data_IF_159792923116
#
_entry.id   IF_159792923116
#
_cell.length_a   1.000
_cell.length_b   1.000
_cell.length_c   1.000
_cell.angle_alpha   90.00
_cell.angle_beta   90.00
_cell.angle_gamma   90.00
#
_symmetry.space_group_name_H-M   'P 1'
#
loop_
_entity.id
_entity.type
_entity.pdbx_description
1 polymer ?
#
# COMPACT_ATOMS: atom_id res chain seq x y z
N UNK A 1 -22.41 -21.71 0.84
CA UNK A 1 -21.89 -20.80 1.12
C UNK A 1 -19.88 -20.83 0.92
N UNK A 2 -19.88 -20.16 -0.70
CA UNK A 2 -18.58 -20.09 -0.99
C UNK A 2 -17.40 -19.31 -0.18
N UNK A 3 -16.67 -20.03 0.58
CA UNK A 3 -15.82 -19.23 1.52
C UNK A 3 -15.03 -18.19 0.51
N UNK A 4 -14.58 -16.90 0.40
CA UNK A 4 -13.21 -16.64 -0.06
C UNK A 4 -12.36 -16.56 0.73
N UNK A 5 -11.23 -16.75 0.30
CA UNK A 5 -9.97 -16.68 0.82
C UNK A 5 -9.26 -15.28 0.48
N UNK A 6 -9.13 -14.17 1.71
CA UNK A 6 -8.23 -13.08 0.97
C UNK A 6 -6.86 -13.06 1.54
N UNK A 7 -5.53 -13.49 0.77
CA UNK A 7 -4.64 -13.09 1.33
C UNK A 7 -3.91 -12.18 0.83
N UNK A 8 -3.46 -11.40 1.74
CA UNK A 8 -2.95 -9.53 2.00
C UNK A 8 -1.38 -9.90 2.58
N UNK A 9 -0.79 -9.65 1.94
CA UNK A 9 0.76 -9.48 2.02
C UNK A 9 1.15 -8.17 1.95
N UNK A 10 2.15 -7.80 2.96
CA UNK A 10 2.69 -6.38 2.99
C UNK A 10 4.68 -6.59 2.55
N UNK A 11 4.90 -5.77 2.27
CA UNK A 11 6.73 -5.73 1.58
C UNK A 11 7.27 -4.60 2.03
N UNK A 12 8.27 -4.59 2.97
CA UNK A 12 9.57 -3.42 3.35
C UNK A 12 9.68 -2.73 2.52
N UNK A 13 10.00 -1.43 2.75
CA UNK A 13 10.57 -0.53 2.13
C UNK A 13 12.05 -1.19 2.34
N UNK A 14 13.02 -1.06 1.67
CA UNK A 14 14.59 -1.10 1.39
C UNK A 14 15.09 -0.20 2.17
N UNK A 15 15.73 -0.96 3.64
CA UNK A 15 16.66 -0.17 4.58
C UNK A 15 18.06 -0.04 3.40
N UNK A 16 18.52 1.06 3.26
CA UNK A 16 19.59 1.20 2.81
C UNK A 16 20.55 0.38 3.17
N UNK A 17 21.13 -0.72 3.36
CA UNK A 17 22.07 -1.41 3.65
C UNK A 17 23.40 -1.16 3.17
N UNK A 18 24.40 0.09 2.71
CA UNK A 18 24.97 0.09 2.10
C UNK A 18 26.38 -1.45 1.98
N UNK A 19 26.03 -2.07 1.11
CA UNK A 19 26.98 -3.01 1.48
C UNK A 19 26.13 -3.80 -0.58
N UNK A 20 27.17 -2.46 -1.32
CA UNK A 20 27.01 -3.00 -2.92
C UNK A 20 28.08 -4.48 -2.86
N UNK A 21 27.35 -5.35 -3.89
CA UNK A 21 27.71 -6.68 -3.90
C UNK A 21 29.25 -6.52 -4.70
N UNK A 22 30.49 -6.53 -4.12
CA UNK A 22 31.81 -6.31 -4.56
C UNK A 22 31.71 -7.63 -5.37
N UNK A 23 31.25 -7.37 -7.29
CA UNK A 23 31.37 -8.91 -7.77
C UNK A 23 33.47 -8.56 -7.82
N UNK A 24 33.52 -9.73 -7.33
CA UNK A 24 35.49 -10.17 -7.37
C UNK A 24 35.09 -10.97 -9.03
N UNK A 25 35.46 -9.95 -10.32
CA UNK A 25 36.02 -10.66 -11.17
C UNK A 25 37.43 -12.17 -11.27
N UNK A 26 36.87 -13.02 -10.54
CA UNK A 26 38.04 -14.04 -11.14
C UNK A 26 37.49 -14.47 -12.52
N UNK A 27 39.01 -13.68 -13.53
CA UNK A 27 39.59 -14.27 -14.57
C UNK A 27 39.88 -16.01 -15.16
N UNK A 28 38.81 -16.34 -15.16
CA UNK A 28 38.88 -17.72 -15.70
C UNK A 28 37.05 -17.47 -16.45
N UNK A 29 37.09 -17.42 -17.68
CA UNK A 29 36.28 -17.47 -18.89
C UNK A 29 35.50 -18.73 -18.73
N UNK A 30 34.35 -18.75 -18.10
CA UNK A 30 33.12 -19.53 -18.23
C UNK A 30 32.48 -18.12 -17.62
N UNK A 31 31.34 -17.58 -18.75
CA UNK A 31 30.73 -16.69 -18.22
C UNK A 31 29.46 -17.20 -17.29
N UNK A 32 29.69 -17.17 -16.08
CA UNK A 32 28.63 -17.63 -15.09
C UNK A 32 26.74 -16.82 -15.89
N UNK A 33 26.26 -17.12 -16.47
CA UNK A 33 25.13 -17.01 -16.84
C UNK A 33 23.94 -16.64 -16.25
N UNK A 34 24.49 -16.60 -14.46
CA UNK A 34 23.67 -16.46 -13.73
C UNK A 34 23.14 -15.12 -13.55
N UNK A 35 21.50 -15.09 -13.67
CA UNK A 35 20.90 -13.58 -13.74
C UNK A 35 20.90 -13.32 -11.99
N UNK A 36 21.75 -11.81 -12.24
CA UNK A 36 22.23 -11.12 -10.76
C UNK A 36 20.93 -11.21 -9.90
N UNK A 37 19.59 -11.21 -10.32
CA UNK A 37 18.42 -11.02 -9.99
C UNK A 37 17.49 -12.31 -9.85
N UNK A 38 18.07 -13.26 -9.95
CA UNK A 38 17.32 -14.81 -9.18
C UNK A 38 17.24 -14.49 -7.61
N UNK A 39 15.52 -14.50 -7.53
CA UNK A 39 15.08 -14.99 -5.68
C UNK A 39 14.92 -16.30 -6.05
N UNK A 40 15.54 -17.23 -5.68
CA UNK A 40 15.34 -18.42 -5.99
C UNK A 40 14.46 -19.06 -4.12
N UNK A 41 14.35 -18.30 -3.42
CA UNK A 41 13.85 -18.08 -1.99
C UNK A 41 12.45 -17.56 -1.92
N UNK A 42 11.78 -16.96 -3.05
CA UNK A 42 10.70 -15.89 -3.31
C UNK A 42 9.55 -17.31 -3.09
N UNK A 43 9.11 -16.79 -2.09
CA UNK A 43 7.67 -17.46 -2.42
C UNK A 43 6.75 -17.34 -3.62
N UNK A 44 6.12 -18.01 -3.75
CA UNK A 44 5.17 -17.99 -4.77
C UNK A 44 3.66 -17.93 -3.91
N UNK A 45 2.69 -17.09 -4.44
CA UNK A 45 1.96 -16.52 -3.53
C UNK A 45 0.66 -16.83 -4.42
N UNK A 46 0.57 -17.21 -5.64
CA UNK A 46 -0.32 -17.04 -6.32
C UNK A 46 -1.68 -18.42 -6.57
N UNK A 47 -2.50 -18.12 -5.77
CA UNK A 47 -3.55 -19.13 -5.71
C UNK A 47 -4.96 -18.91 -6.47
N UNK A 48 -5.13 -20.21 -7.20
CA UNK A 48 -6.19 -19.87 -8.15
C UNK A 48 -7.56 -19.97 -7.53
N UNK A 49 -7.56 -19.59 -6.57
CA UNK A 49 -9.01 -19.44 -5.75
C UNK A 49 -9.35 -18.80 -4.98
N UNK A 50 -8.41 -17.74 -4.16
CA UNK A 50 -8.67 -16.45 -3.68
C UNK A 50 -7.74 -15.81 -4.28
N UNK A 51 -8.16 -14.14 -3.84
CA UNK A 51 -7.23 -12.53 -4.41
C UNK A 51 -6.06 -12.54 -3.42
N UNK A 52 -4.81 -12.16 -3.68
CA UNK A 52 -3.53 -11.47 -3.26
C UNK A 52 -3.87 -10.40 -3.87
N UNK A 53 -3.33 -9.46 -2.34
CA UNK A 53 -3.59 -8.09 -2.78
C UNK A 53 -1.92 -7.72 -2.01
N UNK A 54 -1.30 -7.22 -2.63
CA UNK A 54 -0.05 -6.27 -1.98
C UNK A 54 0.52 -5.09 -2.35
N UNK A 55 0.63 -4.43 -1.46
CA UNK A 55 0.45 -2.91 -0.67
C UNK A 55 2.30 -2.57 -0.77
N UNK A 56 3.21 -1.61 -1.59
CA UNK A 56 4.45 -1.70 -1.52
C UNK A 56 4.80 -0.18 -1.72
N UNK A 57 5.36 0.40 -0.65
CA UNK A 57 6.13 1.62 -0.87
C UNK A 57 7.94 1.40 -1.18
N UNK A 58 7.52 1.62 -2.61
CA UNK A 58 9.14 1.19 -3.51
C UNK A 58 9.83 2.29 -3.84
N UNK A 59 9.95 3.32 -2.52
CA UNK A 59 10.63 4.02 -2.22
C UNK A 59 11.25 5.00 -4.01
N UNK A 60 10.60 5.82 -4.20
CA UNK A 60 11.04 7.05 -5.57
C UNK A 60 11.51 5.88 -6.87
N UNK A 61 10.81 5.00 -6.82
CA UNK A 61 10.90 3.87 -7.97
C UNK A 61 11.20 4.77 -9.46
N UNK A 62 12.08 4.40 -10.36
CA UNK A 62 13.18 3.31 -9.68
C UNK A 62 14.55 4.37 -9.47
N UNK A 63 15.05 4.01 -7.75
CA UNK A 63 16.28 4.82 -7.40
C UNK A 63 17.04 4.39 -8.31
N UNK A 64 17.38 3.62 -9.14
CA UNK A 64 18.92 2.96 -9.89
C UNK A 64 18.78 2.06 -11.21
N UNK A 65 19.14 1.72 -12.14
CA UNK A 65 19.21 1.57 -13.24
C UNK A 65 18.45 0.28 -13.53
N UNK A 66 18.80 -0.64 -12.61
CA UNK A 66 18.30 -2.15 -12.35
C UNK A 66 17.18 -2.22 -11.56
N UNK A 67 16.95 -1.04 -10.86
CA UNK A 67 15.75 -1.21 -9.89
C UNK A 67 14.61 -2.16 -10.48
N UNK A 68 14.16 -1.41 -11.81
CA UNK A 68 12.82 -2.09 -12.94
C UNK A 68 13.21 -3.51 -12.81
N UNK A 69 14.24 -4.30 -13.23
CA UNK A 69 14.55 -5.28 -13.02
C UNK A 69 14.15 -6.43 -12.23
N UNK A 70 14.91 -5.71 -11.45
CA UNK A 70 14.64 -6.46 -9.72
C UNK A 70 13.56 -6.33 -9.61
N UNK A 71 12.48 -5.39 -9.54
CA UNK A 71 11.04 -5.48 -9.23
C UNK A 71 10.43 -6.62 -10.18
N UNK A 72 10.33 -6.49 -11.31
CA UNK A 72 10.05 -7.18 -12.17
C UNK A 72 9.99 -8.54 -11.59
N UNK A 73 10.73 -9.24 -11.51
CA UNK A 73 11.54 -10.59 -11.28
C UNK A 73 11.15 -11.02 -10.18
N UNK A 74 10.38 -9.94 -9.01
CA UNK A 74 9.98 -10.34 -8.26
C UNK A 74 8.53 -10.42 -7.92
N UNK A 75 7.24 -9.65 -9.68
CA UNK A 75 6.26 -9.60 -9.07
C UNK A 75 6.23 -10.72 -9.83
N UNK A 76 7.16 -11.09 -10.73
CA UNK A 76 6.37 -12.77 -11.52
C UNK A 76 6.82 -14.07 -10.52
N UNK A 77 7.66 -13.51 -9.38
CA UNK A 77 7.94 -14.49 -8.72
C UNK A 77 6.93 -14.97 -7.36
N UNK A 78 6.44 -13.82 -6.72
CA UNK A 78 5.39 -13.75 -5.51
C UNK A 78 4.35 -13.61 -6.48
N UNK A 79 3.69 -13.40 -7.63
CA UNK A 79 2.87 -14.03 -8.48
C UNK A 79 1.57 -13.74 -7.76
N UNK A 80 1.10 -12.50 -7.33
CA UNK A 80 0.12 -12.18 -6.65
C UNK A 80 -0.84 -11.35 -7.79
N UNK A 81 -2.22 -11.00 -7.28
CA UNK A 81 -2.72 -10.87 -8.39
C UNK A 81 -2.80 -9.33 -8.56
N UNK A 82 -2.91 -8.53 -7.36
CA UNK A 82 -3.28 -7.02 -7.44
C UNK A 82 -1.88 -6.65 -6.42
N UNK A 83 -1.15 -5.92 -7.14
CA UNK A 83 0.02 -4.51 -6.43
C UNK A 83 -0.03 -3.27 -6.61
N UNK A 84 -0.21 -2.85 -5.64
CA UNK A 84 -0.35 -0.95 -5.34
C UNK A 84 0.90 -0.63 -4.54
N UNK A 85 1.78 -0.04 -5.65
CA UNK A 85 2.61 1.21 -5.11
C UNK A 85 2.89 2.50 -4.70
N UNK A 86 3.51 2.35 -4.29
CA UNK A 86 3.63 4.39 -3.89
C UNK A 86 5.56 4.64 -4.28
N UNK A 87 5.40 5.85 -4.07
CA UNK A 87 6.36 6.68 -4.69
C UNK A 87 7.06 6.34 -5.71
N UNK A 88 6.19 6.32 -7.26
CA UNK A 88 6.10 6.13 -8.21
C UNK A 88 6.90 7.65 -8.85
N UNK A 89 8.64 7.65 -8.95
CA UNK A 89 9.03 8.91 -9.14
C UNK A 89 8.68 9.26 -11.07
N UNK A 90 9.22 7.74 -11.38
CA UNK A 90 9.54 7.12 -12.72
C UNK A 90 7.81 6.52 -13.75
N UNK A 91 6.92 7.26 -14.21
CA UNK A 91 5.90 6.59 -14.87
C UNK A 91 6.51 5.50 -16.04
N UNK A 92 7.21 6.31 -17.03
CA UNK A 92 7.68 5.70 -17.67
C UNK A 92 8.31 4.42 -17.76
N UNK A 93 9.19 4.36 -16.45
CA UNK A 93 10.27 3.13 -16.41
C UNK A 93 9.10 2.00 -15.75
N UNK A 94 7.81 2.73 -14.65
CA UNK A 94 6.66 1.57 -14.70
C UNK A 94 6.28 0.87 -15.72
N UNK A 95 5.57 1.84 -16.99
CA UNK A 95 5.18 1.55 -17.35
C UNK A 95 5.64 0.43 -18.83
N UNK A 96 7.45 0.99 -18.76
CA UNK A 96 8.04 -0.06 -19.73
C UNK A 96 8.71 -0.85 -18.66
N UNK A 97 8.74 -1.33 -17.59
CA UNK A 97 8.51 -2.53 -16.29
C UNK A 97 7.49 -3.64 -16.60
N UNK A 98 6.38 -3.20 -16.67
CA UNK A 98 5.02 -3.71 -16.76
C UNK A 98 4.44 -4.07 -18.22
N UNK A 99 5.12 -3.16 -19.46
CA UNK A 99 5.39 -4.05 -20.65
C UNK A 99 5.89 -5.42 -20.87
N UNK A 100 7.14 -5.64 -20.56
CA UNK A 100 8.12 -6.44 -20.23
C UNK A 100 7.04 -7.81 -19.44
N UNK A 101 5.68 -7.77 -18.99
CA UNK A 101 5.20 -9.02 -17.84
C UNK A 101 4.12 -8.68 -19.01
N UNK A 102 3.68 -9.45 -19.59
CA UNK A 102 2.46 -9.76 -20.58
C UNK A 102 1.40 -10.40 -20.12
N UNK A 103 1.30 -10.38 -18.55
CA UNK A 103 0.51 -11.12 -17.83
C UNK A 103 -0.41 -10.04 -17.14
N UNK A 104 0.21 -9.06 -16.91
CA UNK A 104 0.23 -8.17 -16.22
C UNK A 104 -0.77 -6.80 -16.70
N UNK A 105 -1.03 -5.19 -16.76
CA UNK A 105 -1.44 -4.77 -16.60
C UNK A 105 -1.40 -3.40 -15.60
N UNK A 106 -1.51 -2.43 -15.97
CA UNK A 106 -1.14 -1.55 -15.00
C UNK A 106 -2.24 -0.08 -14.96
N UNK A 107 -2.64 0.55 -13.50
CA UNK A 107 -3.30 2.39 -14.04
C UNK A 107 -2.30 3.05 -13.26
N UNK A 108 -1.86 3.90 -13.82
CA UNK A 108 -1.19 4.87 -12.63
C UNK A 108 -2.23 6.38 -12.82
N UNK A 109 -1.95 6.87 -11.10
CA UNK A 109 -2.66 8.12 -10.93
C UNK A 109 -2.14 9.19 -12.10
N UNK A 110 -3.56 10.12 -11.91
CA UNK A 110 -2.62 11.85 -12.42
C UNK A 110 -2.45 12.90 -12.22
N UNK A 111 -2.31 12.71 -10.94
CA UNK A 111 -2.58 14.20 -9.76
C UNK A 111 -1.09 14.10 -9.02
N UNK A 112 -0.77 12.87 -8.71
CA UNK A 112 0.19 12.63 -7.65
C UNK A 112 1.80 13.62 -7.97
N UNK A 113 2.12 14.01 -8.75
CA UNK A 113 3.33 14.66 -8.89
C UNK A 113 4.79 13.85 -9.18
N UNK A 114 5.16 14.15 -8.18
CA UNK A 114 6.49 12.97 -8.33
C UNK A 114 6.90 11.72 -7.09
N UNK A 115 5.46 11.74 -6.22
CA UNK A 115 5.42 10.47 -6.04
C UNK A 115 4.44 9.62 -5.97
N UNK A 116 4.26 9.54 -7.30
CA UNK A 116 2.92 8.79 -7.71
C UNK A 116 2.48 7.20 -7.30
N UNK A 117 1.33 7.11 -7.16
CA UNK A 117 0.36 5.69 -7.26
C UNK A 117 0.53 4.89 -8.51
N UNK A 118 0.57 3.14 -8.43
CA UNK A 118 0.55 2.64 -10.04
C UNK A 118 -0.46 1.20 -9.05
N UNK A 119 -1.02 0.65 -9.77
CA UNK A 119 -2.14 -0.20 -9.49
C UNK A 119 -1.18 -1.07 -10.85
N UNK A 120 -0.91 -2.51 -10.55
CA UNK A 120 -0.85 -3.60 -11.31
C UNK A 120 -1.39 -4.64 -10.86
N UNK A 121 -1.68 -5.60 -11.70
CA UNK A 121 -2.52 -6.51 -11.75
C UNK A 121 -2.61 -7.42 -12.57
N UNK A 122 -2.90 -8.87 -12.45
CA UNK A 122 -2.75 -10.15 -13.35
C UNK A 122 -4.23 -9.71 -14.41
N UNK A 123 -4.22 -9.88 -15.83
CA UNK A 123 -5.03 -9.50 -16.72
C UNK A 123 -6.03 -11.19 -16.63
N UNK A 124 -5.08 -12.12 -15.99
CA UNK A 124 -6.00 -13.47 -16.14
C UNK A 124 -7.44 -13.78 -15.00
N UNK A 125 -7.06 -12.58 -13.48
CA UNK A 125 -7.77 -12.45 -12.69
C UNK A 125 -8.54 -11.30 -12.50
N UNK A 126 -8.22 -10.04 -12.95
CA UNK A 126 -8.67 -8.83 -12.24
C UNK A 126 -8.42 -8.32 -14.02
N UNK A 127 -10.18 -7.85 -13.67
CA UNK A 127 -10.73 -6.56 -14.85
C UNK A 127 -10.95 -5.35 -14.32
N UNK A 128 -9.95 -4.27 -14.88
CA UNK A 128 -10.51 -2.75 -14.17
C UNK A 128 -10.96 -2.31 -14.86
N UNK A 129 -12.22 -1.87 -13.88
CA UNK A 129 -13.62 -0.80 -14.16
C UNK A 129 -13.23 0.34 -14.25
N UNK A 130 -12.93 1.05 -13.66
CA UNK A 130 -12.79 2.73 -13.38
C UNK A 130 -11.65 2.79 -12.15
N UNK A 131 -11.47 4.08 -12.60
CA UNK A 131 -10.25 5.21 -11.64
C UNK A 131 -10.95 6.53 -11.02
N UNK A 132 -10.21 7.16 -10.01
CA UNK A 132 -11.09 8.00 -9.82
C UNK A 132 -10.24 8.22 -8.33
N UNK A 133 -9.52 10.07 -8.31
CA UNK A 133 -8.33 10.17 -7.41
C UNK A 133 -9.27 11.09 -6.61
N UNK A 134 -9.69 10.50 -5.14
CA UNK A 134 -10.54 11.01 -4.71
C UNK A 134 -9.46 13.18 -3.87
N UNK A 135 -10.58 13.98 -4.25
CA UNK A 135 -10.38 15.38 -3.54
C UNK A 135 -9.18 15.60 -4.37
N UNK A 136 -8.71 15.08 -5.61
CA UNK A 136 -7.68 15.72 -6.95
C UNK A 136 -8.06 17.13 -6.89
N UNK A 137 -9.30 17.79 -7.19
CA UNK A 137 -9.74 18.87 -7.57
C UNK A 137 -10.04 20.05 -5.90
N UNK A 138 -9.70 19.77 -5.00
CA UNK A 138 -9.74 20.22 -3.93
C UNK A 138 -8.20 20.97 -3.69
N UNK A 139 -8.58 22.45 -4.24
CA UNK A 139 -7.57 23.37 -3.83
C UNK A 139 -6.75 23.29 -2.69
N UNK A 140 -5.13 23.66 -3.02
CA UNK A 140 -4.40 23.43 -1.83
C UNK A 140 -4.46 24.33 -1.11
N UNK A 141 -5.00 25.26 -0.18
CA UNK A 141 -5.26 26.04 0.58
C UNK A 141 -4.38 26.16 1.33
N UNK A 142 -3.07 27.03 1.74
CA UNK A 142 -2.36 26.45 2.96
C UNK A 142 -2.51 28.05 3.41
N UNK A 143 -3.90 28.47 3.68
CA UNK A 143 -4.40 29.63 4.39
C UNK A 143 -4.46 29.58 5.55
N UNK A 144 -4.35 28.53 5.92
CA UNK A 144 -4.25 28.26 7.14
C UNK A 144 -6.14 28.01 8.21
N UNK A 145 -7.00 27.45 7.11
CA UNK A 145 -7.85 27.21 7.39
C UNK A 145 -8.39 26.35 8.24
N UNK A 146 -8.90 26.08 9.22
CA UNK A 146 -9.01 24.50 9.80
C UNK A 146 -9.88 23.49 9.33
N UNK A 147 -10.56 24.27 8.49
CA UNK A 147 -11.37 23.27 8.17
C UNK A 147 -11.03 22.06 7.09
N UNK A 148 -10.37 21.06 7.33
CA UNK A 148 -10.15 19.75 6.59
C UNK A 148 -10.68 18.97 5.15
N UNK A 149 -12.39 19.58 5.35
CA UNK A 149 -12.89 19.28 3.95
C UNK A 149 -12.61 20.18 3.44
N UNK A 150 -12.38 21.34 3.39
CA UNK A 150 -11.79 22.12 2.35
C UNK A 150 -10.42 21.94 1.93
N UNK A 151 -9.69 21.45 2.80
CA UNK A 151 -8.40 21.21 2.68
C UNK A 151 -7.89 19.83 2.38
N UNK A 152 -8.45 19.03 1.49
CA UNK A 152 -8.55 17.27 1.64
C UNK A 152 -7.24 17.07 0.83
N UNK A 153 -6.99 17.69 0.17
CA UNK A 153 -5.35 17.53 -0.91
C UNK A 153 -4.19 18.03 -0.30
N UNK A 154 -4.33 18.88 0.74
CA UNK A 154 -3.47 19.35 1.61
C UNK A 154 -3.17 17.99 3.22
N UNK A 155 -4.52 17.43 3.84
CA UNK A 155 -4.51 16.32 4.48
C UNK A 155 -3.84 15.30 3.49
N UNK A 156 -3.74 14.99 2.99
CA UNK A 156 -3.12 14.02 1.98
C UNK A 156 -2.04 14.23 1.05
N UNK A 157 -1.04 15.16 1.69
CA UNK A 157 0.03 15.81 0.94
C UNK A 157 -0.20 15.80 -0.51
N UNK A 158 -0.60 16.40 -1.07
CA UNK A 158 -1.22 16.61 -2.61
C UNK A 158 -0.80 14.76 -3.14
N UNK A 159 -1.14 14.06 -2.32
CA UNK A 159 -1.52 12.42 -3.01
C UNK A 159 -3.00 12.15 -2.92
N UNK A 160 -3.33 12.08 -3.91
CA UNK A 160 -5.03 12.13 -3.58
C UNK A 160 -5.60 10.32 -3.39
N UNK A 161 -6.16 10.12 -2.53
CA UNK A 161 -6.29 8.60 -2.77
C UNK A 161 -6.64 7.97 -3.84
N UNK A 162 -6.27 7.05 -4.32
CA UNK A 162 -6.33 6.53 -5.78
C UNK A 162 -7.05 5.19 -5.61
N UNK A 163 -8.98 5.70 -6.09
CA UNK A 163 -9.81 4.82 -5.50
C UNK A 163 -10.06 3.78 -7.14
N UNK A 164 -9.96 2.35 -7.12
CA UNK A 164 -9.83 1.79 -8.14
C UNK A 164 -11.16 0.75 -8.17
N UNK A 165 -12.06 0.49 -8.85
CA UNK A 165 -13.07 -0.25 -9.08
C UNK A 165 -12.53 -1.18 -9.62
N UNK A 166 -12.57 -2.43 -9.11
CA UNK A 166 -12.02 -4.04 -9.86
C UNK A 166 -12.85 -4.30 -9.63
N UNK A 167 -12.88 -5.99 -11.06
CA UNK A 167 -13.41 -7.30 -10.39
C UNK A 167 -12.73 -8.48 -10.83
N UNK A 168 -12.38 -8.79 -9.51
CA UNK A 168 -11.62 -10.36 -9.52
C UNK A 168 -12.38 -11.47 -10.03
N UNK A 169 -11.86 -12.54 -10.79
CA UNK A 169 -12.54 -14.12 -11.16
C UNK A 169 -11.95 -14.77 -11.23
N UNK A 170 -12.07 -16.21 -10.59
CA UNK A 170 -10.80 -17.32 -11.02
C UNK A 170 -11.83 -18.31 -11.75
N UNK A 171 -12.82 -17.71 -12.31
CA UNK A 171 -13.97 -18.06 -13.61
C UNK A 171 -15.27 -19.25 -12.64
N UNK A 172 -14.95 -19.23 -11.10
CA UNK A 172 -16.32 -20.06 -10.75
C UNK A 172 -16.87 -18.95 -9.53
N UNK A 173 -15.84 -17.87 -8.65
CA UNK A 173 -15.89 -17.09 -8.06
C UNK A 173 -15.74 -15.57 -8.48
N UNK A 174 -16.72 -14.17 -8.33
CA UNK A 174 -16.48 -13.05 -8.82
C UNK A 174 -16.34 -12.57 -7.50
N UNK A 175 -16.09 -11.29 -7.41
CA UNK A 175 -15.58 -10.04 -6.36
C UNK A 175 -15.23 -8.94 -7.09
N UNK A 176 -16.15 -7.67 -6.61
CA UNK A 176 -16.12 -6.49 -7.04
C UNK A 176 -15.63 -6.04 -5.83
N UNK A 177 -14.29 -5.07 -6.55
CA UNK A 177 -14.10 -4.38 -4.80
C UNK A 177 -13.65 -2.74 -5.65
N UNK A 178 -13.42 -2.04 -4.79
CA UNK A 178 -13.03 -0.40 -4.57
C UNK A 178 -11.72 -0.98 -3.79
N UNK A 179 -10.63 -0.62 -4.50
CA UNK A 179 -9.16 -0.43 -4.04
C UNK A 179 -8.65 0.66 -3.53
N UNK A 180 -8.90 1.02 -2.72
CA UNK A 180 -8.30 2.98 -2.46
C UNK A 180 -6.52 2.89 -2.05
N UNK A 181 -5.79 3.57 -2.70
CA UNK A 181 -4.62 3.47 -2.64
C UNK A 181 -4.30 4.80 -1.53
N UNK A 182 -3.36 4.50 -0.32
CA UNK A 182 -2.71 5.76 0.24
C UNK A 182 -1.68 5.83 0.35
N UNK A 183 -1.11 7.04 0.47
CA UNK A 183 0.25 7.75 0.77
C UNK A 183 0.33 8.35 2.04
N UNK A 184 -0.10 8.65 2.99
CA UNK A 184 -0.25 9.75 4.05
C UNK A 184 1.25 10.38 4.27
N UNK A 185 1.20 11.73 4.57
CA UNK A 185 2.18 12.75 5.07
C UNK A 185 3.17 12.11 5.93
N UNK A 186 4.20 12.15 5.38
CA UNK A 186 5.85 11.01 6.70
C UNK A 186 6.00 12.32 7.35
N UNK A 187 6.75 11.74 8.19
CA UNK A 187 7.91 11.90 9.31
C UNK A 187 6.53 12.52 10.64
N UNK A 188 7.36 13.82 11.09
CA UNK A 188 6.35 13.82 12.49
C UNK A 188 6.33 12.68 14.01
N UNK A 189 5.71 13.00 14.46
CA UNK A 189 5.52 12.21 15.92
C UNK A 189 4.27 11.05 15.96
N UNK A 190 3.78 10.99 17.34
CA UNK A 190 2.63 10.44 17.22
C UNK A 190 1.32 11.38 17.78
N UNK A 191 1.89 12.95 18.14
CA UNK A 191 1.07 13.58 18.87
C UNK A 191 0.08 14.29 18.22
N UNK A 192 -1.20 14.17 18.11
CA UNK A 192 -2.01 14.56 17.79
C UNK A 192 -2.57 15.69 18.55
N UNK A 193 -1.93 17.06 17.74
CA UNK A 193 -3.00 17.96 17.98
C UNK A 193 -4.17 19.65 17.20
N UNK A 194 -5.05 19.26 17.64
CA UNK A 194 -6.03 19.94 17.09
C UNK A 194 -6.12 21.58 16.89
N UNK A 195 -5.04 21.45 17.30
CA UNK A 195 -4.91 23.37 17.46
C UNK A 195 -3.85 23.69 16.20
N UNK A 196 -2.74 22.83 15.86
CA UNK A 196 -1.73 22.82 14.59
C UNK A 196 -2.33 21.96 13.56
N UNK A 197 -2.87 22.68 12.67
CA UNK A 197 -3.41 21.55 11.12
C UNK A 197 -2.01 21.34 10.54
N UNK A 198 -0.90 22.05 10.94
CA UNK A 198 0.00 21.46 9.81
C UNK A 198 1.25 20.90 10.62
N UNK A 199 1.01 20.42 11.70
CA UNK A 199 1.63 18.97 12.07
C UNK A 199 1.14 17.73 11.46
N UNK A 200 2.12 17.31 11.38
CA UNK A 200 2.08 15.73 10.39
C UNK A 200 1.12 14.84 10.85
N UNK A 201 1.40 14.47 11.96
CA UNK A 201 0.27 13.38 13.02
C UNK A 201 -1.34 13.88 12.56
N UNK A 202 -1.57 15.34 12.91
CA UNK A 202 -2.80 15.81 12.84
C UNK A 202 -3.34 15.69 11.34
N UNK A 203 -2.31 15.74 10.32
CA UNK A 203 -3.00 16.14 8.90
C UNK A 203 -3.46 14.46 8.88
N UNK A 204 -2.48 13.20 9.22
CA UNK A 204 -2.79 12.18 8.97
C UNK A 204 -4.15 11.71 9.55
N UNK A 205 -4.53 12.26 10.99
CA UNK A 205 -5.33 11.78 11.46
C UNK A 205 -6.65 12.38 10.35
N UNK A 206 -6.60 13.38 10.20
CA UNK A 206 -7.67 13.92 9.40
C UNK A 206 -7.73 13.45 8.15
N UNK A 207 -6.76 13.24 7.49
CA UNK A 207 -6.97 12.00 6.28
C UNK A 207 -7.76 10.80 6.79
N UNK A 208 -7.68 10.23 7.28
CA UNK A 208 -7.90 8.77 8.08
C UNK A 208 -9.65 9.66 7.94
N UNK A 209 -9.97 10.76 8.68
CA UNK A 209 -11.09 10.80 8.84
C UNK A 209 -12.11 11.00 7.91
N UNK A 210 -11.56 11.94 6.73
CA UNK A 210 -11.99 12.26 5.42
C UNK A 210 -12.52 10.72 4.78
N UNK A 211 -11.35 9.90 5.34
CA UNK A 211 -11.82 8.62 3.86
C UNK A 211 -12.85 7.57 4.42
N UNK A 212 -12.89 7.69 6.00
CA UNK A 212 -13.70 7.01 7.01
C UNK A 212 -14.73 7.51 6.09
N UNK A 213 -15.25 8.50 6.78
CA UNK A 213 -16.33 9.20 5.73
C UNK A 213 -17.10 8.86 4.98
N UNK A 214 -16.16 9.41 3.59
CA UNK A 214 -16.04 9.13 2.47
C UNK A 214 -16.41 7.62 2.42
N UNK A 215 -15.98 6.77 2.81
CA UNK A 215 -16.43 4.99 2.65
C UNK A 215 -17.95 5.04 3.16
N UNK A 216 -18.05 5.32 4.38
CA UNK A 216 -19.39 5.43 4.79
C UNK A 216 -20.40 5.88 4.24
N UNK A 217 -19.98 7.61 3.88
CA UNK A 217 -21.45 7.69 2.76
C UNK A 217 -21.86 7.24 1.49
N UNK A 218 -20.38 6.61 0.88
CA UNK A 218 -20.49 6.47 -0.95
C UNK A 218 -20.40 4.72 -1.23
N UNK A 219 -19.71 4.48 -0.47
CA UNK A 219 -19.07 2.80 -0.24
C UNK A 219 -19.61 1.38 0.92
N UNK A 220 -20.53 1.94 1.78
CA UNK A 220 -20.61 1.50 2.88
C UNK A 220 -21.34 -0.09 2.84
N UNK A 221 -22.27 -0.52 1.35
CA UNK A 221 -22.47 -1.56 0.94
C UNK A 221 -21.32 -2.58 -0.26
N UNK A 222 -20.46 -1.47 -0.43
CA UNK A 222 -19.34 -2.16 -1.43
C UNK A 222 -18.23 -2.91 -0.67
N UNK A 223 -17.84 -3.67 -1.42
CA UNK A 223 -16.64 -4.35 -0.53
C UNK A 223 -15.14 -3.80 -0.76
N UNK A 224 -14.53 -2.95 0.09
CA UNK A 224 -13.50 -1.70 0.44
C UNK A 224 -12.14 -2.57 1.20
N UNK A 225 -11.15 -1.88 0.28
CA UNK A 225 -9.88 -2.24 0.77
C UNK A 225 -9.19 -1.09 1.07
N UNK A 226 -9.10 -0.83 1.70
CA UNK A 226 -7.96 0.96 1.83
C UNK A 226 -6.51 0.20 2.07
N UNK A 227 -5.40 0.69 1.61
CA UNK A 227 -4.12 0.16 1.72
C UNK A 227 -3.30 1.08 1.29
N UNK A 228 -2.01 0.87 1.77
CA UNK A 228 -0.98 1.92 1.16
C UNK A 228 0.14 2.43 2.77
N UNK A 229 0.80 3.09 2.75
CA UNK A 229 1.79 3.80 3.86
C UNK A 229 1.07 4.93 4.64
N UNK A 230 0.41 4.45 5.64
CA UNK A 230 -0.19 5.18 6.39
C UNK A 230 0.82 6.12 7.18
N UNK A 231 2.20 5.96 7.38
CA UNK A 231 3.15 6.75 7.44
C UNK A 231 2.93 6.83 9.40
N UNK A 232 2.33 5.71 10.35
CA UNK A 232 1.50 5.82 11.50
C UNK A 232 2.79 5.68 12.43
N UNK A 233 4.35 6.59 12.13
CA UNK A 233 5.17 6.70 13.39
C UNK A 233 4.28 6.77 15.03
N UNK A 234 5.70 6.60 15.30
CA UNK A 234 5.19 6.56 16.72
C UNK A 234 5.19 4.92 17.83
N UNK A 235 3.36 5.50 18.39
CA UNK A 235 2.68 4.39 18.57
C UNK A 235 2.31 3.25 17.86
N UNK A 236 2.84 1.96 17.76
CA UNK A 236 2.41 0.87 17.41
C UNK A 236 1.12 0.34 17.80
N UNK A 237 -0.04 1.27 17.16
CA UNK A 237 -1.44 0.75 18.16
C UNK A 237 -2.48 1.00 17.60
N UNK A 238 -3.12 0.63 17.70
CA UNK A 238 -4.62 0.99 16.98
C UNK A 238 -5.45 2.46 17.63
N UNK A 239 -4.54 2.78 18.88
CA UNK A 239 -4.97 4.18 19.35
C UNK A 239 -4.19 5.14 18.80
N UNK A 240 -2.96 4.87 17.82
CA UNK A 240 -2.43 5.89 17.11
C UNK A 240 -2.95 6.55 16.68
N UNK A 241 -3.22 8.23 16.23
CA UNK A 241 -4.00 8.64 16.13
C UNK A 241 -4.63 9.23 14.09
N UNK A 242 -3.47 8.27 13.76
CA UNK A 242 -3.25 8.28 12.34
C UNK A 242 -4.82 6.62 12.15
N UNK A 243 -4.41 6.03 12.98
CA UNK A 243 -5.44 4.65 12.32
C UNK A 243 -6.84 4.72 13.26
N UNK A 244 -6.65 5.68 14.52
CA UNK A 244 -7.85 5.49 15.47
C UNK A 244 -9.28 5.81 14.91
N UNK A 245 -9.03 6.62 13.53
CA UNK A 245 -10.46 6.97 12.64
C UNK A 245 -11.13 5.73 11.83
N UNK A 246 -10.26 4.61 11.94
CA UNK A 246 -10.54 3.31 11.38
C UNK A 246 -10.81 2.55 12.89
N UNK A 247 -10.32 3.00 14.22
CA UNK A 247 -10.62 1.55 15.14
C UNK A 247 -11.35 2.04 16.08
N UNK A 248 -11.15 3.61 16.26
CA UNK A 248 -12.41 4.31 17.69
C UNK A 248 -13.52 4.19 17.55
N UNK A 249 -14.24 3.41 18.48
CA UNK A 249 -15.84 2.76 18.06
C UNK A 249 -16.45 4.12 18.67
N UNK A 250 -16.25 5.26 19.40
CA UNK A 250 -16.76 6.39 19.77
C UNK A 250 -17.49 7.71 18.93
N UNK A 251 -16.01 7.33 17.48
CA UNK A 251 -16.21 8.33 16.85
C UNK A 251 -17.58 8.06 15.81
N UNK A 252 -17.59 6.97 15.60
CA UNK A 252 -18.19 6.23 14.47
C UNK A 252 -19.19 5.34 14.78
N UNK A 253 -20.59 5.35 14.89
CA UNK A 253 -21.82 4.00 15.64
C UNK A 253 -21.36 2.87 15.52
N UNK A 254 -20.25 2.56 14.99
CA UNK A 254 -19.86 1.37 14.43
C UNK A 254 -18.13 1.11 14.75
N UNK A 255 -18.30 0.21 15.82
CA UNK A 255 -16.96 -0.52 16.18
C UNK A 255 -16.80 -1.85 15.17
N UNK A 256 -17.50 -2.10 14.22
CA UNK A 256 -17.86 -3.00 13.50
C UNK A 256 -17.55 -2.83 11.70
N UNK A 257 -17.28 -1.25 11.59
CA UNK A 257 -16.71 -0.69 10.12
C UNK A 257 -15.93 -0.91 9.58
N UNK A 258 -14.58 -0.92 10.05
CA UNK A 258 -13.47 -1.17 9.38
C UNK A 258 -12.92 -2.04 10.38
N UNK A 259 -11.62 -2.41 9.99
CA UNK A 259 -11.07 -3.76 10.16
C UNK A 259 -9.38 -3.72 9.40
N UNK A 260 -8.35 -3.74 10.57
CA UNK A 260 -7.63 -3.92 10.35
C UNK A 260 -7.08 -5.54 9.87
N UNK A 261 -6.51 -5.76 8.78
CA UNK A 261 -6.21 -7.30 8.77
C UNK A 261 -4.79 -7.17 9.05
N UNK A 262 -3.51 -7.11 9.18
CA UNK A 262 -2.54 -6.76 9.45
C UNK A 262 -2.93 -6.76 11.19
N UNK A 263 -3.55 -6.65 11.94
CA UNK A 263 -3.12 -6.35 13.32
C UNK A 263 -2.34 -7.27 14.05
N UNK A 264 -2.47 -8.57 13.67
CA UNK A 264 -1.65 -9.42 14.56
C UNK A 264 -0.05 -8.81 14.08
N UNK A 265 0.44 -8.45 13.13
CA UNK A 265 1.74 -7.72 12.52
C UNK A 265 1.96 -6.41 13.44
N UNK A 266 1.12 -5.49 13.73
CA UNK A 266 0.99 -4.44 14.01
C UNK A 266 1.53 -4.65 15.71
N UNK A 267 0.46 -5.58 16.02
CA UNK A 267 0.66 -6.10 17.52
C UNK A 267 1.49 -6.84 18.30
N UNK A 268 2.23 -7.30 16.42
CA UNK A 268 3.71 -8.54 17.05
C UNK A 268 4.69 -7.71 16.91
N UNK A 269 6.11 -8.34 17.19
CA UNK A 269 7.37 -7.94 17.92
C UNK A 269 7.64 -7.06 16.09
N UNK A 270 8.65 -6.24 16.53
CA UNK A 270 9.35 -5.13 15.82
C UNK A 270 9.97 -5.65 14.57
N UNK A 271 10.59 -6.92 14.55
CA UNK A 271 10.91 -7.50 13.50
C UNK A 271 10.20 -7.78 12.40
N UNK A 272 9.30 -8.40 12.92
CA UNK A 272 7.96 -8.22 11.41
C UNK A 272 7.18 -6.97 11.37
N UNK A 273 7.72 -5.99 11.27
CA UNK A 273 7.24 -4.45 10.84
C UNK A 273 7.78 -4.23 9.69
N UNK A 274 6.83 -3.31 8.87
CA UNK A 274 6.92 -3.02 7.16
C UNK A 274 7.91 -2.23 7.17
N UNK A 275 7.98 -1.36 8.24
CA UNK A 275 9.37 -0.90 8.43
C UNK A 275 10.47 -0.86 9.42
N UNK A 276 11.95 -0.92 8.86
CA UNK A 276 12.99 -1.14 9.86
C UNK A 276 13.42 -0.37 10.56
N UNK A 277 13.22 0.93 9.56
CA UNK A 277 13.86 1.96 10.50
C UNK A 277 15.51 2.53 9.38
N UNK A 278 15.68 4.17 9.63
CA UNK A 278 17.26 4.22 8.30
C UNK A 278 18.15 3.97 9.08
N UNK A 279 18.34 3.85 10.78
CA UNK A 279 19.75 4.14 11.50
C UNK A 279 19.49 3.63 13.21
N UNK A 280 20.04 3.62 13.72
CA UNK A 280 19.90 2.77 15.00
C UNK A 280 18.68 4.31 15.68
N UNK A 281 18.56 5.77 15.43
CA UNK A 281 18.35 7.00 15.61
C UNK A 281 16.33 6.14 15.27
N UNK A 282 16.07 5.93 14.27
CA UNK A 282 14.97 5.25 14.00
C UNK A 282 13.94 4.25 14.38
N UNK A 283 13.46 3.93 15.14
CA UNK A 283 12.79 2.70 15.51
C UNK A 283 11.97 2.01 14.70
N UNK A 284 11.91 0.98 14.48
CA UNK A 284 10.86 -0.48 13.31
C UNK A 284 9.92 0.58 13.39
N UNK A 285 9.17 0.68 12.51
CA UNK A 285 7.42 0.64 12.34
C UNK A 285 6.79 0.27 11.53
N UNK A 286 5.29 -0.15 11.69
CA UNK A 286 4.68 -0.94 11.08
C UNK A 286 3.79 0.04 10.73
N UNK A 287 4.01 0.83 9.25
CA UNK A 287 3.68 1.77 8.13
C UNK A 287 2.59 1.42 7.70
N UNK A 288 2.52 0.29 7.09
CA UNK A 288 1.95 -0.17 5.47
C UNK A 288 0.85 -0.84 6.37
N UNK A 289 -0.43 -0.54 6.27
CA UNK A 289 -1.59 -1.10 6.53
C UNK A 289 -2.53 -1.97 5.31
N UNK A 290 -3.70 -2.87 5.65
CA UNK A 290 -4.39 -3.03 4.93
C UNK A 290 -5.42 -3.18 5.71
N UNK A 291 -6.66 -2.30 5.76
CA UNK A 291 -7.63 -1.99 6.18
C UNK A 291 -8.94 -2.26 5.59
N UNK A 292 -10.17 -2.77 5.77
CA UNK A 292 -11.45 -3.84 5.20
C UNK A 292 -12.85 -2.98 5.80
N UNK A 293 -13.60 -2.92 5.02
CA UNK A 293 -14.55 -2.19 5.93
C UNK A 293 -15.86 -3.69 6.08
N UNK A 294 -16.87 -3.33 6.43
CA UNK A 294 -17.73 -4.48 7.29
C UNK A 294 -18.27 -5.33 6.00
N UNK A 295 -18.36 -5.16 4.99
CA UNK A 295 -19.12 -6.14 3.79
C UNK A 295 -18.05 -7.15 3.60
N UNK A 296 -16.98 -6.79 4.13
CA UNK A 296 -15.83 -7.98 3.15
C UNK A 296 -15.69 -8.94 4.82
N UNK A 297 -15.96 -8.66 5.96
CA UNK A 297 -15.69 -9.43 7.36
C UNK A 297 -15.71 -10.09 7.37
N UNK A 298 -16.20 -11.13 6.49
CA UNK A 298 -17.11 -12.64 6.13
C UNK A 298 -15.70 -12.97 5.14
N UNK A 299 -15.43 -12.64 4.49
CA UNK A 299 -14.54 -12.90 3.75
C UNK A 299 -13.07 -13.30 4.72
N UNK A 300 -12.47 -12.01 5.19
CA UNK A 300 -11.03 -11.75 6.01
C UNK A 300 -11.58 -12.94 7.23
N UNK A 301 -12.28 -13.94 7.78
CA UNK A 301 -12.97 -14.66 8.64
C UNK A 301 -11.35 -15.71 8.25
N UNK A 302 -10.92 -15.85 6.79
CA UNK A 302 -9.83 -16.86 6.15
C UNK A 302 -8.44 -16.32 6.02
N UNK A 303 -8.96 -14.85 5.70
CA UNK A 303 -7.61 -14.40 5.55
C UNK A 303 -6.25 -14.30 6.06
N UNK A 304 -5.19 -14.42 5.58
CA UNK A 304 -3.80 -14.10 6.20
C UNK A 304 -3.12 -13.01 5.11
N UNK A 305 -2.19 -12.12 6.35
CA UNK A 305 -1.72 -11.25 6.18
C UNK A 305 -0.08 -11.18 6.72
N UNK A 306 0.91 -11.19 6.03
CA UNK A 306 2.40 -10.84 5.77
C UNK A 306 3.34 -10.34 5.45
N UNK A 307 4.02 -9.57 6.61
CA UNK A 307 5.19 -9.26 5.85
C UNK A 307 6.12 -9.39 4.86
N UNK A 308 6.39 -9.48 3.66
CA UNK A 308 7.17 -10.16 2.79
C UNK A 308 8.54 -9.26 3.13
N UNK A 309 9.71 -10.22 3.30
CA UNK A 309 11.30 -9.49 3.40
C UNK A 309 11.53 -9.72 1.52
N UNK A 310 11.64 -8.55 1.18
CA UNK A 310 12.29 -8.13 0.06
C UNK A 310 13.91 -8.80 0.45
N UNK A 311 14.73 -9.55 -0.53
CA UNK A 311 15.97 -10.02 -0.71
C UNK A 311 17.25 -9.54 -0.91
#
# INVERSE_FOLDING_TARGET
LHKYLLLIFFILACSGGSNSPTNSVDDNGEGDNTNPYEFPNAVDYGLSNQVEIVTWNIRQFPQHSSTKDYVKNLLEKWNADIYFFQEIRSESELISMVDAMPNYSYVVDDESGNLGFALVYKNQYVTFNSKNELWADTANNDDGDSDYYNNAAYQFADRPPMENYLTWSDGTKTLNLYLIGIHYKCCGDDSYNANDTGDETTRRHHASLLLTEYILNNRSSDNVVVLGDFNNVGSQSISNPTLSPFTDQDNFDSASSFKLTDLSILQGPAGGYSWQGWSSSYSASHLDHIIINQSMFTMDATSTSNVISVP
#
